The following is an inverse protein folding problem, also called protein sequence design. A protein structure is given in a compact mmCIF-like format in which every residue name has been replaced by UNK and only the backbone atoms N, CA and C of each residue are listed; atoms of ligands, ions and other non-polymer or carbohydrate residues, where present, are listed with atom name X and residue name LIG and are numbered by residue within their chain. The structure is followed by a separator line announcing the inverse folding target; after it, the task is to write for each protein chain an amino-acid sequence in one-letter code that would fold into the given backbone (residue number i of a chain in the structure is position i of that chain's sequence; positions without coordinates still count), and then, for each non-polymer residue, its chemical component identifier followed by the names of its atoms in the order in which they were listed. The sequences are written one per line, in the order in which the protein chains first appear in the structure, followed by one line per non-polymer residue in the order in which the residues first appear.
data_IF_237297047193
#
_entry.id   IF_237297047193
#
_cell.length_a   1.000
_cell.length_b   1.000
_cell.length_c   1.000
_cell.angle_alpha   90.00
_cell.angle_beta   90.00
_cell.angle_gamma   90.00
#
_symmetry.space_group_name_H-M   'P 1'
#
loop_
_entity.id
_entity.type
_entity.pdbx_description
1 polymer ?
#
# COMPACT_ATOMS: atom_id res chain seq x y z
N UNK A 1 17.14 10.47 2.42
CA UNK A 1 16.46 8.81 1.37
C UNK A 1 17.53 8.98 0.86
N UNK A 2 18.89 10.28 -0.13
CA UNK A 2 19.62 9.75 -0.78
C UNK A 2 20.95 8.59 -0.21
N UNK A 3 21.31 8.77 1.37
CA UNK A 3 21.85 8.03 2.04
C UNK A 3 21.70 6.87 1.99
N UNK A 4 20.44 6.34 2.53
CA UNK A 4 19.49 5.41 1.97
C UNK A 4 19.54 4.56 1.07
N UNK A 5 19.18 5.37 -0.08
CA UNK A 5 19.46 4.74 -1.47
C UNK A 5 21.03 4.04 -1.51
N UNK A 6 22.27 5.38 -1.41
CA UNK A 6 23.42 4.55 -0.94
C UNK A 6 24.23 3.20 -0.33
N UNK A 7 23.32 3.52 0.89
CA UNK A 7 23.47 2.22 1.44
C UNK A 7 23.17 0.94 0.72
N UNK A 8 21.88 1.42 -0.14
CA UNK A 8 21.18 0.03 -0.59
C UNK A 8 22.22 -0.90 -1.72
N UNK A 9 22.83 0.34 -2.17
CA UNK A 9 23.54 0.05 -3.46
C UNK A 9 25.03 -0.56 -3.16
N UNK A 10 25.71 -0.21 -1.86
CA UNK A 10 26.75 -0.42 -1.71
C UNK A 10 26.58 -1.95 -1.05
N UNK A 11 25.27 -2.11 -0.11
CA UNK A 11 24.92 -3.46 0.21
C UNK A 11 25.06 -4.48 -0.82
N UNK A 12 24.44 -4.06 -2.06
CA UNK A 12 24.02 -5.32 -3.31
C UNK A 12 25.40 -5.68 -3.77
N UNK A 13 26.49 -5.03 -4.08
CA UNK A 13 27.74 -5.18 -4.63
C UNK A 13 27.84 -5.49 -6.16
N UNK A 14 28.49 -5.92 -6.64
CA UNK A 14 29.06 -5.77 -8.34
C UNK A 14 27.93 -6.69 -8.89
N UNK A 15 27.40 -7.78 -8.34
CA UNK A 15 26.41 -8.37 -9.15
C UNK A 15 24.57 -8.64 -8.17
N UNK A 16 23.58 -8.32 -8.29
CA UNK A 16 22.39 -7.67 -7.37
C UNK A 16 21.41 -7.81 -8.76
N UNK A 17 20.18 -8.73 -7.84
CA UNK A 17 18.82 -8.63 -8.05
C UNK A 17 17.74 -7.62 -8.11
N UNK A 18 17.00 -7.52 -9.02
CA UNK A 18 16.07 -6.78 -8.20
C UNK A 18 15.35 -6.51 -6.71
N UNK A 19 15.31 -7.98 -6.29
CA UNK A 19 15.20 -8.35 -4.71
C UNK A 19 16.04 -7.10 -3.97
N UNK A 20 17.48 -7.33 -4.26
CA UNK A 20 18.65 -6.83 -3.82
C UNK A 20 18.37 -5.00 -3.39
N UNK A 21 17.59 -4.30 -4.29
CA UNK A 21 17.50 -2.98 -4.11
C UNK A 21 15.74 -2.54 -4.12
N UNK A 22 15.25 -2.83 -2.85
CA UNK A 22 13.93 -2.98 -2.83
C UNK A 22 13.20 -1.15 -2.48
N UNK A 23 14.13 -0.60 -2.07
CA UNK A 23 14.28 0.71 -1.78
C UNK A 23 14.49 1.88 -3.07
N UNK A 24 15.12 1.29 -4.19
CA UNK A 24 15.23 2.10 -5.30
C UNK A 24 13.93 1.76 -6.41
N UNK A 25 13.50 0.63 -6.28
CA UNK A 25 12.33 0.13 -7.02
C UNK A 25 11.40 0.90 -6.70
N UNK A 26 11.16 1.30 -4.76
CA UNK A 26 10.27 1.90 -4.04
C UNK A 26 10.16 3.53 -4.78
N UNK A 27 11.27 4.23 -4.79
CA UNK A 27 11.31 5.24 -4.93
C UNK A 27 11.13 5.59 -6.26
N UNK A 28 11.39 5.09 -7.59
CA UNK A 28 11.43 4.52 -9.15
C UNK A 28 10.23 4.59 -9.28
N UNK A 29 8.98 3.70 -8.65
CA UNK A 29 7.35 4.23 -8.83
C UNK A 29 6.77 4.45 -8.28
N UNK A 30 7.47 5.08 -6.90
CA UNK A 30 6.86 6.47 -7.06
C UNK A 30 6.95 8.36 -7.71
N UNK A 31 8.12 8.03 -8.40
CA UNK A 31 8.47 8.81 -9.19
C UNK A 31 8.07 8.88 -11.00
N UNK A 32 7.79 8.22 -11.11
CA UNK A 32 7.68 7.41 -12.56
C UNK A 32 6.30 7.11 -12.71
N UNK A 33 5.33 6.32 -12.03
CA UNK A 33 3.92 5.79 -11.93
C UNK A 33 3.03 6.45 -11.27
N UNK A 34 3.20 7.40 -10.02
CA UNK A 34 2.21 7.62 -8.91
C UNK A 34 2.96 9.32 -8.49
N UNK A 35 3.35 10.00 -8.62
CA UNK A 35 4.03 11.59 -8.91
C UNK A 35 3.21 12.21 -10.00
N UNK A 36 3.25 11.13 -11.12
CA UNK A 36 2.31 12.02 -12.81
C UNK A 36 1.24 12.08 -12.44
N UNK A 37 0.59 11.59 -11.80
CA UNK A 37 -1.07 10.61 -11.54
C UNK A 37 -1.94 10.54 -10.34
N UNK A 38 -0.58 11.04 -9.24
CA UNK A 38 -1.35 10.62 -7.30
C UNK A 38 -3.16 10.27 -7.40
N UNK A 39 -3.40 11.11 -8.01
CA UNK A 39 -5.29 10.56 -7.84
C UNK A 39 -5.85 9.49 -8.38
N UNK A 40 -5.23 8.88 -9.70
CA UNK A 40 -5.73 7.91 -10.50
C UNK A 40 -5.18 6.70 -9.47
N UNK A 41 -4.11 6.68 -8.76
CA UNK A 41 -3.68 5.48 -7.89
C UNK A 41 -4.70 5.73 -6.71
N UNK A 42 -4.84 6.71 -6.19
CA UNK A 42 -5.78 6.88 -4.85
C UNK A 42 -7.56 5.71 -5.26
N UNK A 43 -7.89 6.50 -6.47
CA UNK A 43 -8.95 6.16 -7.49
C UNK A 43 -9.00 4.72 -7.46
N UNK A 44 -7.62 3.96 -7.96
CA UNK A 44 -7.66 2.24 -7.99
C UNK A 44 -7.41 1.49 -6.74
N UNK A 45 -7.01 2.19 -6.14
CA UNK A 45 -7.11 1.36 -4.73
C UNK A 45 -7.96 1.76 -3.94
N UNK A 46 -8.73 2.71 -3.87
CA UNK A 46 -9.81 2.82 -3.36
C UNK A 46 -11.26 1.75 -3.69
N UNK A 47 -10.84 1.18 -4.47
CA UNK A 47 -11.89 0.18 -4.71
C UNK A 47 -11.27 -0.86 -4.29
N UNK A 48 -10.33 -1.24 -3.66
CA UNK A 48 -9.70 -2.40 -2.50
C UNK A 48 -11.16 -1.91 -1.40
N UNK A 49 -10.95 -0.97 -1.02
CA UNK A 49 -11.47 -0.81 0.38
C UNK A 49 -12.88 -1.45 -0.08
N UNK A 50 -13.82 -1.40 -0.71
CA UNK A 50 -15.16 -1.97 -0.76
C UNK A 50 -15.44 -3.06 -1.20
N UNK A 51 -14.40 -3.28 -1.12
CA UNK A 51 -14.06 -5.41 -1.04
C UNK A 51 -13.64 -5.82 0.16
N UNK A 52 -13.04 -5.02 0.82
CA UNK A 52 -12.89 -5.12 2.47
C UNK A 52 -13.32 -6.01 3.38
N UNK A 53 -13.02 -7.02 3.62
CA UNK A 53 -13.94 -7.89 5.06
C UNK A 53 -14.99 -7.11 5.57
N UNK A 54 -14.13 -5.53 6.38
CA UNK A 54 -14.68 -4.56 7.30
C UNK A 54 -15.75 -4.13 6.48
N UNK A 55 -15.94 -4.27 5.44
CA UNK A 55 -17.30 -3.55 4.65
C UNK A 55 -18.04 -4.42 4.65
N UNK A 56 -18.06 -5.48 5.27
CA UNK A 56 -19.16 -6.46 4.85
C UNK A 56 -19.81 -6.81 6.59
N UNK A 57 -21.45 -6.81 6.39
CA UNK A 57 -21.79 -6.84 7.50
C UNK A 57 -22.77 -8.29 7.76
N UNK A 58 -22.85 -8.25 8.92
CA UNK A 58 -23.89 -9.86 8.79
C UNK A 58 -25.71 -9.21 8.38
N UNK A 59 -26.06 -10.17 8.01
CA UNK A 59 -27.77 -10.21 8.42
C UNK A 59 -28.58 -9.94 9.41
N UNK A 60 -27.69 -10.58 10.61
CA UNK A 60 -28.72 -10.65 11.89
C UNK A 60 -28.30 -9.16 12.45
N UNK A 61 -29.25 -8.58 12.69
CA UNK A 61 -29.68 -7.21 13.33
C UNK A 61 -28.39 -6.88 14.54
N UNK A 62 -28.39 -8.13 15.25
CA UNK A 62 -27.38 -8.18 16.60
C UNK A 62 -25.92 -8.22 16.27
N UNK A 63 -25.66 -8.75 15.59
CA UNK A 63 -24.52 -9.09 15.02
C UNK A 63 -23.82 -7.76 13.97
N UNK A 64 -24.97 -7.10 13.65
CA UNK A 64 -24.69 -6.50 12.56
C UNK A 64 -24.56 -4.93 13.30
N UNK A 65 -24.97 -4.86 14.60
CA UNK A 65 -24.59 -3.47 15.39
C UNK A 65 -23.67 -3.44 16.16
N UNK A 66 -23.11 -4.99 16.41
CA UNK A 66 -21.86 -4.89 17.42
C UNK A 66 -20.45 -4.87 16.11
N UNK A 67 -21.19 -5.10 15.11
CA UNK A 67 -19.90 -5.15 13.67
C UNK A 67 -19.98 -3.59 14.23
N UNK A 68 -20.80 -2.61 13.62
CA UNK A 68 -20.90 -1.35 13.57
C UNK A 68 -20.21 -0.73 14.55
N UNK A 69 -20.64 -0.90 15.96
CA UNK A 69 -19.41 -0.45 17.21
C UNK A 69 -18.40 -0.51 17.21
N UNK A 70 -17.81 -1.98 16.38
CA UNK A 70 -16.40 -2.22 16.55
C UNK A 70 -15.73 -1.89 15.04
N UNK A 71 -16.49 -1.42 14.45
CA UNK A 71 -15.51 -1.74 12.98
C UNK A 71 -16.09 -0.14 12.18
N UNK A 72 -16.71 0.78 12.33
CA UNK A 72 -17.40 2.38 12.05
C UNK A 72 -15.97 2.73 12.12
N UNK A 73 -15.23 3.36 13.19
CA UNK A 73 -14.52 4.38 13.79
C UNK A 73 -13.40 3.73 12.96
N UNK A 74 -13.26 2.55 12.10
CA UNK A 74 -11.97 2.32 10.98
C UNK A 74 -12.23 3.28 9.75
#
# INVERSE_FOLDING_TARGET
LAEALAAEWNAAGGEFSPEDIPLTRLVGTAEERIAPDPAATVAALAQYGATDLLCYRAEDRRLAARQAVAWDPL
#
